data_IF_887497734138
#
_entry.id   IF_887497734138
#
_cell.length_a   1.000
_cell.length_b   1.000
_cell.length_c   1.000
_cell.angle_alpha   90.00
_cell.angle_beta   90.00
_cell.angle_gamma   90.00
#
_symmetry.space_group_name_H-M   'P 1'
#
loop_
_entity.id
_entity.type
_entity.pdbx_description
1 polymer ?
#
# COMPACT_ATOMS: atom_id res chain seq x y z
N UNK A 1 1.41 2.77 18.33
CA UNK A 1 0.90 2.61 16.76
C UNK A 1 0.13 3.80 16.30
N UNK A 2 -0.78 3.92 16.82
CA UNK A 2 -2.46 5.11 16.71
C UNK A 2 -1.58 6.72 16.47
N UNK A 3 -0.23 6.72 17.40
CA UNK A 3 0.28 8.19 17.71
C UNK A 3 0.97 8.41 16.05
N UNK A 4 1.05 7.36 15.43
CA UNK A 4 1.80 7.91 14.40
C UNK A 4 1.29 7.76 13.04
N UNK A 5 0.40 7.02 12.98
CA UNK A 5 -0.64 7.22 12.20
C UNK A 5 -1.73 8.58 12.31
N UNK A 6 -1.77 8.87 13.30
CA UNK A 6 -2.79 10.81 13.92
C UNK A 6 -1.59 11.69 13.36
N UNK A 7 -0.47 11.68 13.53
CA UNK A 7 0.31 12.54 13.25
C UNK A 7 0.33 12.64 11.88
N UNK A 8 0.09 11.74 10.87
CA UNK A 8 0.26 11.61 9.50
C UNK A 8 -0.57 12.01 8.93
N UNK A 9 -2.13 11.86 9.66
CA UNK A 9 -3.08 12.38 9.10
C UNK A 9 -2.96 14.26 9.52
N UNK A 10 -2.77 14.45 10.78
CA UNK A 10 -2.78 15.95 10.95
C UNK A 10 -1.83 16.88 9.99
N UNK A 11 -0.77 16.14 9.50
CA UNK A 11 -0.22 16.84 8.75
C UNK A 11 -0.50 16.74 7.38
N UNK A 12 -1.27 15.94 7.19
CA UNK A 12 -2.28 15.84 5.71
C UNK A 12 -3.43 16.89 5.53
N UNK A 13 -3.93 16.69 6.69
CA UNK A 13 -5.06 17.51 6.98
C UNK A 13 -4.83 19.26 7.19
N UNK A 14 -3.87 19.38 7.34
CA UNK A 14 -3.32 20.66 7.50
C UNK A 14 -2.63 21.28 6.54
N UNK A 15 -2.49 20.22 5.12
CA UNK A 15 -1.70 20.46 3.84
C UNK A 15 -0.31 20.89 4.04
N UNK A 16 0.52 20.30 4.90
CA UNK A 16 2.04 20.31 5.33
C UNK A 16 3.04 18.90 4.16
N UNK A 17 1.44 18.13 4.32
CA UNK A 17 2.00 17.08 3.01
C UNK A 17 1.26 16.80 2.66
N UNK A 18 1.54 16.64 0.92
CA UNK A 18 1.60 16.26 -0.63
C UNK A 18 0.69 14.92 -0.36
N UNK A 19 -0.71 14.55 -1.27
CA UNK A 19 -1.13 13.92 -1.42
C UNK A 19 0.23 12.29 -1.82
N UNK A 20 0.76 12.68 -2.53
CA UNK A 20 1.83 11.79 -2.91
C UNK A 20 2.66 11.47 -1.62
N UNK A 21 3.57 12.06 -1.09
CA UNK A 21 3.92 11.64 0.18
C UNK A 21 3.26 11.37 1.20
N UNK A 22 1.63 11.65 1.14
CA UNK A 22 0.59 10.72 2.16
C UNK A 22 0.97 9.36 2.21
N UNK A 23 0.59 8.99 0.38
CA UNK A 23 0.86 7.51 0.27
C UNK A 23 1.92 6.71 0.50
N UNK A 24 2.89 7.34 0.17
CA UNK A 24 4.41 6.51 0.68
C UNK A 24 4.61 6.63 2.41
N UNK A 25 4.08 7.55 3.13
CA UNK A 25 4.17 7.33 4.64
C UNK A 25 3.24 6.41 4.53
N UNK A 26 1.93 5.94 4.00
CA UNK A 26 0.83 5.55 4.43
C UNK A 26 1.31 4.08 4.22
N UNK A 27 2.03 3.47 3.29
CA UNK A 27 2.63 1.96 2.29
C UNK A 27 3.95 1.83 3.31
N UNK A 28 4.79 3.07 4.10
CA UNK A 28 5.32 2.53 4.69
C UNK A 28 4.85 2.00 6.33
N UNK A 29 3.96 2.66 6.81
CA UNK A 29 3.27 2.62 8.27
C UNK A 29 2.41 1.26 8.03
N UNK A 30 2.22 1.04 6.99
CA UNK A 30 1.19 -0.78 6.66
C UNK A 30 2.01 -1.50 6.65
N UNK A 31 3.38 -1.09 6.25
CA UNK A 31 4.75 -2.23 6.22
C UNK A 31 5.36 -2.59 7.84
N UNK A 32 4.95 -1.73 8.42
CA UNK A 32 5.28 -1.58 9.73
C UNK A 32 4.34 -2.26 10.83
N UNK A 33 3.19 -1.96 10.71
CA UNK A 33 2.10 -2.82 11.50
C UNK A 33 2.30 -4.04 11.21
N UNK A 34 2.34 -4.74 9.72
CA UNK A 34 2.39 -5.99 9.46
C UNK A 34 3.51 -6.82 10.13
N UNK A 35 4.53 -5.99 10.21
CA UNK A 35 6.11 -6.55 10.64
C UNK A 35 5.77 -6.62 11.88
N UNK A 36 5.22 -5.59 12.87
CA UNK A 36 5.19 -5.80 14.03
C UNK A 36 4.36 -7.26 14.32
N UNK A 37 3.14 -6.97 13.50
CA UNK A 37 2.03 -8.58 13.92
C UNK A 37 2.83 -9.97 13.62
N UNK A 38 3.29 -9.97 12.43
CA UNK A 38 4.44 -11.16 12.09
C UNK A 38 4.86 -11.49 13.43
N UNK A 39 5.91 -10.99 13.83
CA UNK A 39 6.74 -11.24 15.52
C UNK A 39 5.93 -11.92 16.46
N UNK A 40 4.33 -11.73 16.57
CA UNK A 40 3.33 -11.92 17.09
C UNK A 40 2.59 -13.29 16.63
N UNK A 41 2.31 -13.07 15.71
CA UNK A 41 1.39 -14.61 15.55
C UNK A 41 0.84 -15.37 14.24
N UNK A 42 1.73 -16.72 13.88
CA UNK A 42 1.63 -17.05 12.83
C UNK A 42 0.50 -17.31 11.91
N UNK A 43 -0.73 -16.77 12.41
CA UNK A 43 -2.10 -17.33 11.51
C UNK A 43 -1.99 -16.45 9.45
N UNK A 44 -2.40 -17.16 8.88
CA UNK A 44 -2.63 -16.62 7.38
C UNK A 44 -2.09 -15.34 7.39
N UNK A 45 -1.01 -15.05 7.00
CA UNK A 45 -0.19 -13.81 6.54
C UNK A 45 -0.77 -13.00 5.57
N UNK A 46 -1.50 -13.63 4.67
CA UNK A 46 -1.91 -13.25 3.28
C UNK A 46 -3.67 -12.10 3.54
N UNK A 47 -4.29 -12.96 4.65
CA UNK A 47 -5.74 -12.14 5.25
C UNK A 47 -5.01 -11.02 5.69
N UNK A 48 -3.95 -11.16 6.61
CA UNK A 48 -4.02 -10.24 7.55
C UNK A 48 -3.13 -8.69 6.91
N UNK A 49 -1.95 -8.89 6.35
CA UNK A 49 -1.83 -7.72 5.35
C UNK A 49 -2.85 -6.96 4.69
N UNK A 50 -3.49 -7.70 4.00
CA UNK A 50 -5.10 -7.60 3.55
C UNK A 50 -5.58 -6.59 4.30
N UNK A 51 -6.07 -7.37 5.68
CA UNK A 51 -6.94 -6.22 6.69
C UNK A 51 -6.02 -5.03 6.83
N UNK A 52 -4.59 -4.96 7.12
CA UNK A 52 -3.89 -3.69 7.33
C UNK A 52 -3.85 -2.54 6.55
N UNK A 53 -3.61 -2.43 5.28
CA UNK A 53 -3.31 -1.43 4.61
C UNK A 53 -4.90 -1.29 4.23
N UNK A 54 -6.20 -1.69 4.14
CA UNK A 54 -7.17 -1.22 3.85
C UNK A 54 -7.90 -0.42 6.01
N UNK A 55 -7.09 -0.72 6.56
CA UNK A 55 -7.66 -0.63 8.21
C UNK A 55 -7.13 0.40 8.81
N UNK A 56 -5.70 1.21 7.97
CA UNK A 56 -4.80 1.85 7.75
C UNK A 56 -5.82 3.04 7.15
N UNK A 57 -5.94 2.42 5.78
CA UNK A 57 -6.56 3.62 4.87
C UNK A 57 -8.31 3.98 5.86
N UNK A 58 -8.56 3.04 5.74
CA UNK A 58 -9.81 3.52 6.40
C UNK A 58 -10.15 4.28 7.88
N UNK A 59 -9.03 4.06 8.62
CA UNK A 59 -8.72 5.13 9.66
C UNK A 59 -8.25 6.28 9.78
N UNK A 60 -7.39 6.53 8.41
CA UNK A 60 -7.28 8.10 8.00
C UNK A 60 -8.02 8.33 6.83
N UNK A 61 -8.67 7.93 6.67
CA UNK A 61 -10.20 8.12 5.52
C UNK A 61 -10.94 9.20 6.20
N UNK A 62 -10.98 10.49 6.11
CA UNK A 62 -11.92 11.85 6.66
C UNK A 62 -12.62 12.39 5.34
N UNK A 63 -13.09 13.33 5.19
CA UNK A 63 -13.58 13.64 4.52
C UNK A 63 -12.68 14.79 3.82
N UNK A 64 -11.81 15.00 4.49
CA UNK A 64 -10.14 15.98 3.64
C UNK A 64 -9.24 14.68 3.00
N UNK A 65 -9.36 13.76 3.07
CA UNK A 65 -8.31 12.93 2.54
C UNK A 65 -8.46 12.42 1.22
N UNK A 66 -7.40 12.84 0.37
CA UNK A 66 -7.69 12.99 -1.17
C UNK A 66 -8.74 11.91 -1.86
N UNK A 67 -9.78 11.83 -2.56
CA UNK A 67 -10.49 10.81 -3.10
C UNK A 67 -9.33 10.29 -4.30
N UNK A 68 -8.28 10.73 -4.52
CA UNK A 68 -7.22 9.89 -5.81
C UNK A 68 -6.67 8.92 -4.99
N UNK A 69 -6.44 9.21 -3.65
CA UNK A 69 -5.67 8.35 -2.34
C UNK A 69 -5.88 7.27 -2.48
N UNK A 70 -7.14 7.26 -2.16
CA UNK A 70 -8.23 5.84 -1.76
C UNK A 70 -8.25 5.15 -3.25
N UNK A 71 -8.68 6.01 -4.91
CA UNK A 71 -8.78 5.12 -5.64
C UNK A 71 -7.43 4.34 -6.35
N UNK A 72 -6.03 5.11 -5.82
CA UNK A 72 -5.19 4.26 -5.93
C UNK A 72 -4.27 3.46 -4.94
N UNK A 73 -5.08 3.03 -3.60
CA UNK A 73 -4.80 2.10 -2.66
C UNK A 73 -6.04 1.48 -3.14
N UNK A 74 -7.03 1.16 -3.69
CA UNK A 74 -8.26 0.19 -4.47
C UNK A 74 -7.91 -0.66 -5.15
N UNK A 75 -7.26 0.21 -6.39
CA UNK A 75 -7.00 -0.19 -7.42
C UNK A 75 -5.43 -0.90 -7.38
N UNK A 76 -4.50 -0.86 -6.31
CA UNK A 76 -3.30 -1.62 -6.80
C UNK A 76 -3.57 -3.07 -5.64
N UNK A 77 -4.63 -3.23 -4.36
CA UNK A 77 -5.21 -4.18 -4.60
C UNK A 77 -5.85 -4.84 -5.19
N UNK A 78 -6.71 -3.92 -6.01
CA UNK A 78 -7.65 -4.90 -7.18
C UNK A 78 -6.31 -5.87 -7.89
N UNK A 79 -5.56 -4.88 -8.64
CA UNK A 79 -4.70 -5.29 -9.83
C UNK A 79 -3.69 -6.37 -9.39
N UNK A 80 -3.38 -6.56 -8.12
CA UNK A 80 -2.39 -7.32 -7.49
C UNK A 80 -3.66 -8.77 -7.08
N UNK A 81 -4.58 -8.84 -6.54
CA UNK A 81 -5.32 -10.43 -6.50
C UNK A 81 -5.86 -10.65 -8.08
N UNK A 82 -5.87 -9.71 -9.45
CA UNK A 82 -6.09 -10.27 -10.16
C UNK A 82 -4.80 -11.07 -11.24
N UNK A 83 -3.42 -10.82 -10.41
CA UNK A 83 -2.30 -11.39 -11.47
C UNK A 83 -1.54 -12.13 -10.26
N UNK A 84 -1.57 -11.98 -9.29
CA UNK A 84 -1.08 -12.94 -8.29
C UNK A 84 -1.65 -14.38 -8.10
N UNK A 85 -0.52 -15.19 -8.47
CA UNK A 85 -0.77 -16.66 -7.73
C UNK A 85 -0.02 -17.42 -7.02
N UNK A 86 -0.25 -18.62 -6.31
CA UNK A 86 0.43 -19.23 -5.48
C UNK A 86 2.05 -19.50 -5.46
N UNK A 87 3.43 -18.59 -4.54
CA UNK A 87 4.76 -18.69 -4.80
C UNK A 87 4.82 -17.95 -6.64
N UNK A 88 4.44 -16.67 -6.63
CA UNK A 88 4.63 -15.96 -7.51
C UNK A 88 5.77 -14.94 -7.41
N UNK A 89 5.78 -14.56 -5.67
CA UNK A 89 7.34 -14.07 -5.16
C UNK A 89 8.78 -14.71 -5.39
N UNK A 90 8.58 -16.42 -5.69
CA UNK A 90 9.80 -16.68 -5.62
C UNK A 90 10.33 -17.34 -6.97
N UNK A 91 9.90 -16.63 -8.13
CA UNK A 91 9.85 -16.72 -9.50
C UNK A 91 10.05 -14.92 -10.32
N UNK A 92 11.19 -14.92 -11.02
CA UNK A 92 11.61 -14.03 -11.67
C UNK A 92 10.33 -13.47 -13.06
N UNK A 93 9.46 -14.56 -12.94
CA UNK A 93 8.66 -14.44 -14.04
C UNK A 93 7.10 -13.99 -12.94
N UNK A 94 6.91 -14.22 -12.18
CA UNK A 94 5.98 -13.37 -11.30
C UNK A 94 5.91 -12.82 -10.69
N UNK A 95 7.24 -12.00 -10.34
CA UNK A 95 7.14 -10.73 -9.70
C UNK A 95 7.22 -9.42 -10.84
N UNK A 96 7.73 -10.18 -12.33
CA UNK A 96 8.15 -9.29 -12.99
C UNK A 96 6.60 -8.97 -13.90
N UNK A 97 5.52 -9.56 -13.87
CA UNK A 97 3.73 -10.03 -13.82
C UNK A 97 3.48 -8.56 -12.87
N UNK A 98 3.86 -8.62 -11.77
CA UNK A 98 2.90 -8.27 -10.69
C UNK A 98 3.70 -7.00 -10.82
N UNK A 99 4.90 -6.76 -11.07
CA UNK A 99 5.37 -5.25 -11.38
C UNK A 99 4.71 -4.61 -12.18
N UNK A 100 4.31 -5.14 -13.42
CA UNK A 100 3.95 -4.84 -14.53
C UNK A 100 2.68 -4.38 -14.26
N UNK A 101 1.88 -4.73 -13.92
CA UNK A 101 0.63 -5.08 -13.37
C UNK A 101 0.16 -3.41 -12.39
N UNK A 102 1.07 -3.66 -11.20
CA UNK A 102 1.53 -2.21 -10.61
C UNK A 102 2.33 -0.79 -11.58
N UNK A 103 2.86 -1.08 -12.73
CA UNK A 103 3.24 -0.21 -13.27
C UNK A 103 1.98 0.67 -14.24
N UNK A 104 1.00 -0.11 -14.15
CA UNK A 104 -0.01 -0.01 -15.32
C UNK A 104 -0.98 0.78 -14.36
N UNK A 105 -0.98 0.34 -12.96
CA UNK A 105 -1.81 1.43 -12.46
C UNK A 105 -0.95 2.92 -11.94
N UNK A 106 -0.11 2.68 -11.09
CA UNK A 106 0.83 4.14 -10.71
C UNK A 106 0.85 4.81 -11.76
N UNK A 107 1.78 4.55 -13.16
CA UNK A 107 2.04 5.59 -14.13
C UNK A 107 1.19 5.50 -15.20
N UNK A 108 0.25 4.48 -15.56
CA UNK A 108 -0.68 4.54 -16.63
C UNK A 108 -1.85 5.08 -15.95
N UNK A 109 -2.71 4.74 -15.38
CA UNK A 109 -3.65 5.08 -15.01
C UNK A 109 -4.09 6.37 -14.35
N UNK A 110 -2.92 6.58 -12.94
CA UNK A 110 -3.06 7.65 -12.42
C UNK A 110 -1.45 8.73 -13.20
N UNK A 111 -1.03 8.32 -13.99
CA UNK A 111 0.12 9.42 -14.62
C UNK A 111 1.56 9.82 -13.42
N UNK A 112 1.59 9.01 -12.08
CA UNK A 112 2.10 9.11 -11.12
C UNK A 112 3.65 8.56 -11.57
N UNK A 113 4.77 9.36 -11.97
CA UNK A 113 5.98 8.83 -12.33
C UNK A 113 6.99 9.28 -11.06
N UNK A 114 6.67 8.03 -10.32
CA UNK A 114 7.17 8.37 -9.31
C UNK A 114 7.78 7.31 -8.65
N UNK A 115 8.82 6.77 -9.02
CA UNK A 115 9.81 5.80 -8.07
C UNK A 115 9.96 5.39 -7.13
N UNK A 116 9.86 5.83 -5.92
CA UNK A 116 9.79 5.67 -5.14
C UNK A 116 8.43 5.02 -4.29
N UNK A 117 7.48 5.92 -4.97
CA UNK A 117 6.10 5.39 -4.74
C UNK A 117 5.86 3.53 -4.92
N UNK A 118 6.64 3.60 -6.35
CA UNK A 118 6.63 2.35 -6.83
C UNK A 118 7.02 1.47 -6.20
N UNK A 119 8.29 1.53 -5.65
CA UNK A 119 9.31 0.45 -4.84
C UNK A 119 8.65 0.62 -3.56
N UNK A 120 7.86 1.42 -2.27
CA UNK A 120 7.46 1.28 -1.40
C UNK A 120 5.83 0.07 -1.97
N UNK A 121 5.24 0.69 -3.05
CA UNK A 121 3.94 -0.15 -3.41
C UNK A 121 4.43 -1.45 -3.66
N UNK A 122 5.44 -1.75 -4.00
CA UNK A 122 5.63 -3.14 -4.76
C UNK A 122 6.50 -4.00 -3.53
N UNK A 123 7.39 -3.17 -2.73
CA UNK A 123 7.61 -4.01 -1.44
C UNK A 123 6.86 -4.35 -0.61
N UNK A 124 5.95 -3.71 -0.35
CA UNK A 124 4.02 -3.59 0.55
C UNK A 124 3.91 -5.23 -0.10
N UNK A 125 3.47 -5.57 -1.65
CA UNK A 125 2.82 -6.20 -2.14
C UNK A 125 3.21 -7.55 -2.25
N UNK A 126 5.10 -7.47 -2.21
CA UNK A 126 5.84 -8.57 -2.04
C UNK A 126 5.86 -9.34 -1.05
N UNK A 127 5.71 -8.30 0.01
CA UNK A 127 5.97 -9.44 1.28
C UNK A 127 4.96 -9.73 1.72
N UNK A 128 3.56 -9.47 1.24
CA UNK A 128 2.38 -9.55 1.82
C UNK A 128 1.13 -10.59 1.10
N UNK A 129 1.27 -10.41 -0.33
CA UNK A 129 0.52 -10.95 -1.21
C UNK A 129 0.38 -11.62 -1.89
#
# INVERSE_FOLDING_TARGET
MGERLEKLKERHEQGLLHSLDFLKELLTLAREVVQAEKQVDPVDEQAKAKAALTELFAEVKNGKTPMVVERIVTDIDEIVRLVRFPGWQNTKAGEREVQKALRKVIYVKYQVKDQDLFDKAFGYIRQYY
#
